data_IF_491168106304
#
_entry.id   IF_491168106304
#
_cell.length_a   1.000
_cell.length_b   1.000
_cell.length_c   1.000
_cell.angle_alpha   90.00
_cell.angle_beta   90.00
_cell.angle_gamma   90.00
#
_symmetry.space_group_name_H-M   'P 1'
#
loop_
_entity.id
_entity.type
_entity.pdbx_description
1 polymer ?
#
# COMPACT_ATOMS: atom_id res chain seq x y z
N UNK A 1 -2.24 15.02 15.70
CA UNK A 1 -2.91 13.33 16.03
C UNK A 1 -2.65 13.05 17.51
N UNK A 2 -4.22 12.79 18.14
CA UNK A 2 -4.22 13.42 19.38
C UNK A 2 -3.94 11.60 19.88
N UNK A 3 -4.26 10.65 18.86
CA UNK A 3 -3.92 8.74 20.06
C UNK A 3 -2.98 8.16 19.57
N UNK A 4 -2.11 8.89 18.85
CA UNK A 4 -1.34 8.33 18.15
C UNK A 4 -0.88 6.87 17.44
N UNK A 5 -2.29 6.64 16.84
CA UNK A 5 -2.50 5.61 15.60
C UNK A 5 -2.68 6.39 14.20
N UNK A 6 -2.27 5.18 13.66
CA UNK A 6 -2.35 4.96 11.94
C UNK A 6 -3.63 4.77 11.59
N UNK A 7 -4.46 5.68 10.60
CA UNK A 7 -5.82 4.99 10.37
C UNK A 7 -5.37 5.07 8.97
N UNK A 8 -6.12 3.69 8.60
CA UNK A 8 -6.19 3.10 6.83
C UNK A 8 -7.20 3.89 6.28
N UNK A 9 -6.86 4.14 4.81
CA UNK A 9 -7.92 5.13 4.06
C UNK A 9 -8.07 4.01 2.85
N UNK A 10 -9.17 4.26 2.97
CA UNK A 10 -9.94 3.40 1.98
C UNK A 10 -10.35 4.25 0.74
N UNK A 11 -8.85 4.57 -0.11
CA UNK A 11 -9.13 5.24 -0.89
C UNK A 11 -8.04 5.03 -2.26
N UNK A 12 -8.49 5.70 -3.60
CA UNK A 12 -8.07 5.09 -4.65
C UNK A 12 -6.40 6.50 -4.69
N UNK A 13 -5.33 5.56 -5.79
CA UNK A 13 -4.11 6.61 -4.97
C UNK A 13 -3.99 7.64 -5.94
N UNK A 14 -4.77 8.23 -7.01
CA UNK A 14 -5.46 9.47 -7.45
C UNK A 14 -5.57 10.34 -6.53
N UNK A 15 -6.40 10.21 -5.03
CA UNK A 15 -6.33 10.69 -3.86
C UNK A 15 -5.25 11.88 -3.59
N UNK A 16 -4.18 10.66 -3.60
CA UNK A 16 -2.83 11.46 -2.91
C UNK A 16 -2.34 12.59 -3.28
N UNK A 17 -2.56 13.42 -4.85
CA UNK A 17 -2.29 14.66 -4.97
C UNK A 17 -3.27 15.23 -3.81
N UNK A 18 -4.47 14.76 -3.97
CA UNK A 18 -5.44 16.07 -2.86
C UNK A 18 -4.96 15.89 -1.27
N UNK A 19 -4.19 14.86 -0.74
CA UNK A 19 -4.13 14.51 0.30
C UNK A 19 -2.75 15.34 0.87
N UNK A 20 -1.78 15.34 -0.34
CA UNK A 20 -0.76 16.52 -0.31
C UNK A 20 -1.19 17.87 -0.45
N UNK A 21 -2.02 17.94 -1.11
CA UNK A 21 -2.54 19.47 -1.02
C UNK A 21 -3.37 20.06 -0.09
N UNK A 22 -3.60 19.72 1.23
CA UNK A 22 -3.61 19.70 2.26
C UNK A 22 -2.68 19.21 3.48
N UNK A 23 -1.39 19.27 2.95
CA UNK A 23 -0.34 19.03 3.91
C UNK A 23 -0.36 17.27 4.49
N UNK A 24 -0.92 16.52 4.35
CA UNK A 24 -0.71 15.23 4.43
C UNK A 24 -0.03 14.52 3.61
N UNK A 25 0.75 13.62 4.07
CA UNK A 25 1.87 12.67 3.45
C UNK A 25 1.85 11.45 3.91
N UNK A 26 0.64 10.67 3.36
CA UNK A 26 0.46 9.28 3.67
C UNK A 26 1.08 7.98 3.12
N UNK A 27 1.49 7.24 4.56
CA UNK A 27 2.14 6.23 4.30
C UNK A 27 2.15 5.13 2.89
N UNK A 28 2.14 4.67 1.72
CA UNK A 28 1.87 4.69 0.89
C UNK A 28 2.60 2.57 0.72
N UNK A 29 1.66 1.60 1.02
CA UNK A 29 2.36 0.63 0.86
C UNK A 29 2.14 -0.43 0.10
N UNK A 30 2.72 -0.88 -1.60
CA UNK A 30 2.33 -1.32 -2.00
C UNK A 30 2.55 -3.21 -1.67
N UNK A 31 1.37 -3.87 -1.98
CA UNK A 31 1.55 -5.20 -1.94
C UNK A 31 1.44 -5.83 -3.20
N UNK A 32 2.79 -6.24 -3.65
CA UNK A 32 2.85 -6.91 -4.74
C UNK A 32 2.53 -8.47 -4.17
N UNK A 33 1.36 -9.19 -5.49
CA UNK A 33 1.15 -10.26 -6.11
C UNK A 33 1.52 -10.68 -7.16
N UNK A 34 1.65 -11.87 -7.43
CA UNK A 34 1.99 -12.79 -8.32
C UNK A 34 1.24 -14.16 -7.95
N UNK A 35 0.89 -15.08 -8.89
CA UNK A 35 0.46 -16.40 -9.11
C UNK A 35 0.71 -17.04 -8.05
N UNK A 36 1.32 -16.97 -7.36
CA UNK A 36 2.42 -17.91 -6.47
C UNK A 36 2.04 -17.22 -4.69
N UNK A 37 1.65 -15.62 -4.91
CA UNK A 37 1.30 -14.87 -3.44
C UNK A 37 -0.04 -15.18 -3.87
N UNK A 38 -0.70 -15.01 -4.91
CA UNK A 38 -2.31 -15.15 -5.03
C UNK A 38 -2.74 -16.08 -4.32
N UNK A 39 -2.02 -17.72 -4.70
CA UNK A 39 -2.89 -19.42 -4.34
C UNK A 39 -2.55 -19.57 -2.67
N UNK A 40 -0.87 -18.04 -2.49
CA UNK A 40 -1.75 -18.05 -0.29
C UNK A 40 -2.90 -17.82 0.03
N UNK A 41 -3.30 -16.89 -0.45
CA UNK A 41 -4.41 -16.02 -0.18
C UNK A 41 -6.08 -16.38 -0.72
N UNK A 42 -5.48 -17.59 -1.32
CA UNK A 42 -7.36 -18.21 -2.18
C UNK A 42 -7.84 -18.29 -0.83
N UNK A 43 -8.15 -18.93 0.30
CA UNK A 43 -9.10 -18.91 1.25
C UNK A 43 -9.81 -17.70 1.77
N UNK A 44 -8.67 -16.34 1.77
CA UNK A 44 -9.38 -15.06 2.28
C UNK A 44 -10.13 -14.30 1.32
N UNK A 45 -9.59 -14.49 -0.38
CA UNK A 45 -10.10 -14.17 -1.39
C UNK A 45 -11.69 -14.67 -1.63
N UNK A 46 -11.94 -16.66 -1.50
CA UNK A 46 -13.05 -16.65 -1.83
C UNK A 46 -13.74 -16.24 -0.35
N UNK A 47 -13.41 -15.92 0.89
CA UNK A 47 -14.17 -14.87 1.81
C UNK A 47 -14.79 -13.86 1.09
N UNK A 48 -14.41 -13.32 0.79
CA UNK A 48 -14.16 -12.10 0.08
C UNK A 48 -14.89 -12.36 -1.27
N UNK A 49 -15.46 -12.85 -2.01
CA UNK A 49 -16.08 -13.13 -3.33
C UNK A 49 -14.98 -12.42 -4.51
N UNK A 50 -13.45 -13.07 -4.45
CA UNK A 50 -13.01 -11.99 -5.38
C UNK A 50 -11.81 -13.13 -5.58
N UNK A 51 -11.46 -13.65 -6.64
CA UNK A 51 -10.88 -14.33 -7.71
C UNK A 51 -9.42 -14.43 -7.47
N UNK A 52 -8.84 -15.27 -7.47
CA UNK A 52 -7.01 -15.04 -7.70
C UNK A 52 -6.63 -13.90 -9.22
N UNK A 53 -7.43 -14.44 -10.14
CA UNK A 53 -7.70 -13.23 -11.67
C UNK A 53 -7.58 -11.64 -10.74
N UNK A 54 -8.83 -11.63 -10.74
CA UNK A 54 -9.43 -10.20 -10.20
C UNK A 54 -7.94 -9.87 -9.16
N UNK A 55 -7.40 -10.12 -8.76
CA UNK A 55 -6.54 -9.94 -7.48
C UNK A 55 -5.22 -9.37 -8.34
N UNK A 56 -5.17 -10.51 -9.21
CA UNK A 56 -3.71 -10.26 -10.14
C UNK A 56 -3.97 -8.76 -11.06
N UNK A 57 -5.20 -8.77 -11.77
CA UNK A 57 -5.61 -8.00 -12.48
C UNK A 57 -5.82 -6.33 -12.04
N UNK A 58 -6.24 -6.30 -10.63
CA UNK A 58 -6.32 -5.16 -10.22
C UNK A 58 -4.85 -4.69 -9.53
N UNK A 59 -4.00 -5.70 -8.78
CA UNK A 59 -2.61 -5.70 -8.52
C UNK A 59 -1.96 -4.91 -10.06
N UNK A 60 -2.00 -5.37 -11.08
CA UNK A 60 -1.35 -4.62 -12.57
C UNK A 60 -2.09 -3.32 -12.88
N UNK A 61 -2.91 -3.18 -12.35
CA UNK A 61 -3.51 -2.14 -12.67
C UNK A 61 -3.59 -0.92 -11.58
N UNK A 62 -3.01 -1.07 -10.49
CA UNK A 62 -2.72 -0.23 -9.42
C UNK A 62 -1.06 0.21 -9.84
N UNK A 63 -0.15 -1.04 -10.03
CA UNK A 63 1.15 -0.88 -10.31
C UNK A 63 1.27 0.25 -11.30
N UNK A 64 0.26 0.45 -12.55
CA UNK A 64 0.82 1.24 -13.50
C UNK A 64 0.31 3.08 -12.62
N UNK A 65 -0.62 3.07 -11.85
CA UNK A 65 -0.68 4.40 -11.26
C UNK A 65 -0.06 4.87 -10.06
N UNK A 66 0.69 3.85 -9.28
CA UNK A 66 2.07 3.42 -8.69
C UNK A 66 3.15 4.68 -8.94
N UNK A 67 3.55 4.41 -10.63
CA UNK A 67 4.49 5.03 -11.45
C UNK A 67 4.22 6.54 -11.08
N UNK A 68 2.40 7.01 -11.25
CA UNK A 68 2.27 8.57 -11.29
C UNK A 68 2.18 9.22 -10.33
N UNK A 69 2.21 8.07 -8.93
CA UNK A 69 2.18 8.87 -7.83
C UNK A 69 3.26 9.64 -6.90
N UNK A 70 2.71 10.92 -6.70
CA UNK A 70 3.60 12.25 -6.28
C UNK A 70 4.28 11.94 -4.97
N UNK A 71 5.03 10.76 -4.59
CA UNK A 71 5.43 9.68 -3.35
C UNK A 71 5.74 8.53 -3.46
N UNK A 72 7.15 8.25 -2.97
CA UNK A 72 8.34 7.57 -2.66
C UNK A 72 6.63 6.07 -1.90
N UNK A 73 6.42 5.32 -2.39
CA UNK A 73 6.49 3.88 -1.96
C UNK A 73 7.15 2.63 -1.71
N UNK A 74 7.00 2.30 -0.49
CA UNK A 74 7.21 1.03 0.26
C UNK A 74 6.80 -0.57 -0.80
N UNK A 75 7.76 -1.03 -1.08
CA UNK A 75 7.20 -2.03 -2.10
C UNK A 75 7.62 -3.52 -0.92
N UNK A 76 6.26 -4.56 -0.69
CA UNK A 76 6.43 -5.45 -0.34
C UNK A 76 6.58 -6.87 -0.81
N UNK A 77 7.41 -7.16 -1.36
CA UNK A 77 7.94 -8.45 -2.31
C UNK A 77 6.82 -9.52 -2.12
N UNK A 78 6.79 -10.02 -3.60
CA UNK A 78 5.99 -11.71 -3.34
C UNK A 78 6.62 -12.41 -2.48
N UNK A 79 7.86 -12.87 -2.20
CA UNK A 79 8.67 -13.66 -1.44
C UNK A 79 8.70 -13.27 -0.10
N UNK A 80 8.08 -12.86 0.26
CA UNK A 80 8.81 -11.61 1.51
C UNK A 80 7.90 -12.07 2.36
N UNK A 81 6.86 -12.43 1.98
CA UNK A 81 5.47 -13.34 2.93
C UNK A 81 4.92 -14.73 2.55
N UNK A 82 4.84 -15.34 3.25
CA UNK A 82 4.03 -17.04 3.67
C UNK A 82 2.66 -17.32 3.59
N UNK A 83 2.14 -16.35 3.94
CA UNK A 83 0.34 -16.67 4.58
C UNK A 83 0.43 -14.79 5.11
N UNK A 84 -1.03 -15.26 5.58
CA UNK A 84 -1.85 -13.74 5.34
C UNK A 84 -1.28 -13.11 7.11
N UNK A 85 -0.68 -13.80 7.83
CA UNK A 85 -0.52 -13.82 9.30
C UNK A 85 1.33 -12.82 9.07
N UNK A 86 2.33 -13.31 8.36
CA UNK A 86 3.26 -12.91 8.12
C UNK A 86 3.46 -11.79 6.79
N UNK A 87 2.50 -11.67 6.07
CA UNK A 87 2.05 -10.11 5.31
C UNK A 87 1.60 -9.25 5.95
N UNK A 88 0.61 -9.37 7.20
CA UNK A 88 0.45 -8.74 7.82
C UNK A 88 1.75 -7.78 9.04
N UNK A 89 2.89 -8.88 9.01
CA UNK A 89 3.80 -8.81 10.15
C UNK A 89 4.42 -7.51 9.41
N UNK A 90 4.98 -8.21 8.14
CA UNK A 90 5.44 -7.40 7.07
C UNK A 90 5.04 -5.91 7.10
N UNK A 91 3.67 -5.61 6.60
CA UNK A 91 2.51 -4.61 6.64
C UNK A 91 3.20 -3.67 7.62
N UNK A 92 2.92 -4.10 8.81
CA UNK A 92 2.88 -3.49 10.45
C UNK A 92 4.58 -3.01 10.77
N UNK A 93 5.18 -4.04 10.18
CA UNK A 93 6.98 -3.88 10.00
C UNK A 93 6.97 -2.52 8.72
N UNK A 94 7.01 -2.43 7.68
CA UNK A 94 7.11 -1.38 6.92
C UNK A 94 6.70 0.71 7.63
N UNK A 95 5.32 -0.40 7.37
CA UNK A 95 4.33 1.53 8.32
C UNK A 95 5.36 2.12 9.60
N UNK A 96 5.62 1.05 10.45
CA UNK A 96 6.71 1.63 11.26
C UNK A 96 8.04 2.20 11.21
N UNK A 97 8.74 1.20 9.72
CA UNK A 97 10.04 1.69 9.18
C UNK A 97 9.79 3.38 8.71
N UNK A 98 8.31 3.13 7.37
CA UNK A 98 8.13 4.47 6.89
C UNK A 98 7.55 5.56 8.02
N UNK A 99 7.24 5.65 9.02
CA UNK A 99 6.55 6.56 9.92
C UNK A 99 7.86 7.10 10.65
N UNK A 100 9.22 6.35 10.71
CA UNK A 100 10.61 7.14 11.37
C UNK A 100 11.07 7.86 9.93
N UNK A 101 10.75 8.04 8.84
CA UNK A 101 11.31 8.36 7.77
C UNK A 101 10.88 10.14 7.23
N UNK A 102 11.50 11.01 7.47
CA UNK A 102 12.45 12.35 6.73
C UNK A 102 11.20 12.50 5.50
N UNK A 103 9.91 12.72 5.78
CA UNK A 103 9.54 13.36 4.35
C UNK A 103 9.64 14.76 3.78
N UNK A 104 10.54 14.52 2.67
CA UNK A 104 11.13 15.62 2.20
C UNK A 104 10.10 16.57 1.38
N UNK A 105 9.71 17.84 1.51
CA UNK A 105 8.30 18.33 1.01
C UNK A 105 8.67 19.64 0.09
N UNK A 106 8.89 19.72 -0.96
CA UNK A 106 9.09 21.11 -2.21
C UNK A 106 8.81 22.03 -1.53
N UNK A 107 9.15 23.23 -1.15
CA UNK A 107 8.55 24.41 -0.52
C UNK A 107 7.89 25.30 -2.16
N UNK A 108 7.00 25.21 -2.01
CA UNK A 108 5.66 26.11 -3.05
C UNK A 108 5.92 26.85 -3.28
N UNK A 109 6.94 27.35 -4.57
CA UNK A 109 7.11 28.68 -4.71
C UNK A 109 5.66 29.18 -4.73
N UNK A 110 6.07 30.45 -4.15
CA UNK A 110 4.48 31.41 -3.86
C UNK A 110 4.27 32.12 -5.35
#
# INVERSE_FOLDING_TARGET
MEKNIHVLLDVRLDSVRALHGMEIFPIIVQVSVNEKAARKLKKALQRLGTSEEQLLDASRQEEGELDKAPCPCCSLAPDGWSDLDTLLSCVRFAVSDEQKKVVWTEQSPY
#
